data_IF_633044993171
#
_entry.id   IF_633044993171
#
_cell.length_a   1.000
_cell.length_b   1.000
_cell.length_c   1.000
_cell.angle_alpha   90.00
_cell.angle_beta   90.00
_cell.angle_gamma   90.00
#
_symmetry.space_group_name_H-M   'P 1'
#
loop_
_entity.id
_entity.type
_entity.pdbx_description
1 polymer ?
#
# COMPACT_ATOMS: atom_id res chain seq x y z
N UNK A 1 -39.83 34.31 -1.23
CA UNK A 1 -39.08 33.81 -0.21
C UNK A 1 -37.75 33.79 -0.88
N UNK A 2 -36.66 34.37 0.18
CA UNK A 2 -35.77 33.76 0.30
C UNK A 2 -34.85 32.74 0.21
N UNK A 3 -34.71 31.82 -0.84
CA UNK A 3 -33.83 30.84 -0.89
C UNK A 3 -32.59 30.55 -0.07
N UNK A 4 -32.76 29.80 1.12
CA UNK A 4 -31.45 29.93 2.18
C UNK A 4 -30.14 29.14 1.71
N UNK A 5 -29.37 29.69 1.46
CA UNK A 5 -28.13 29.34 0.68
C UNK A 5 -28.29 27.93 1.38
N UNK A 6 -27.62 26.69 0.91
CA UNK A 6 -27.36 25.26 1.17
C UNK A 6 -26.50 25.08 2.33
N UNK A 7 -26.83 24.65 3.44
CA UNK A 7 -25.73 24.63 4.18
C UNK A 7 -24.50 24.12 3.73
N UNK A 8 -23.11 25.11 3.61
CA UNK A 8 -21.99 24.37 3.72
C UNK A 8 -21.64 23.48 5.03
N UNK A 9 -21.75 22.60 5.03
CA UNK A 9 -21.10 21.68 6.30
C UNK A 9 -19.48 22.35 6.34
N UNK A 10 -19.22 23.04 7.05
CA UNK A 10 -18.06 23.76 7.81
C UNK A 10 -17.14 22.23 7.91
N UNK A 11 -15.98 22.11 7.07
CA UNK A 11 -15.30 20.75 6.91
C UNK A 11 -15.39 20.32 7.91
N UNK A 12 -15.72 18.96 8.17
CA UNK A 12 -15.90 18.42 9.51
C UNK A 12 -15.24 17.76 9.45
N UNK A 13 -14.05 17.66 10.08
CA UNK A 13 -12.69 16.84 10.38
C UNK A 13 -11.78 16.06 9.59
N UNK A 14 -11.64 16.83 8.10
CA UNK A 14 -10.31 16.55 7.75
C UNK A 14 -8.93 16.31 8.68
N UNK A 15 -9.59 16.88 9.84
CA UNK A 15 -8.12 17.64 10.46
C UNK A 15 -7.35 16.44 11.13
N UNK A 16 -6.91 15.46 11.66
CA UNK A 16 -5.74 14.50 12.15
C UNK A 16 -5.68 13.69 11.34
N UNK A 17 -5.88 13.34 10.18
CA UNK A 17 -5.63 12.11 9.84
C UNK A 17 -3.60 11.77 9.37
N UNK A 18 -3.50 10.70 9.94
CA UNK A 18 -1.86 10.79 10.22
C UNK A 18 -1.72 9.42 10.09
N UNK A 19 0.25 9.17 9.16
CA UNK A 19 0.17 7.70 9.18
C UNK A 19 1.46 7.73 10.05
N UNK A 20 1.61 8.32 10.89
CA UNK A 20 2.89 8.56 12.04
C UNK A 20 3.09 6.95 12.82
N UNK A 21 3.91 6.99 13.90
CA UNK A 21 3.88 6.24 14.96
C UNK A 21 2.65 5.54 15.60
N UNK A 22 1.42 6.69 15.52
CA UNK A 22 0.06 5.67 15.29
C UNK A 22 -0.63 6.00 14.54
N UNK A 23 -1.30 5.16 13.61
CA UNK A 23 -2.24 5.28 12.41
C UNK A 23 -3.57 5.98 12.69
N UNK A 24 -4.10 7.40 12.50
CA UNK A 24 -4.81 7.97 12.25
C UNK A 24 -5.24 8.25 10.96
N UNK A 25 -6.14 6.40 10.38
CA UNK A 25 -6.55 6.58 9.20
C UNK A 25 -7.91 6.88 9.06
N UNK A 26 -8.75 7.35 10.07
CA UNK A 26 -10.46 8.13 10.15
C UNK A 26 -10.89 6.61 9.49
N UNK A 27 -11.87 6.95 8.30
CA UNK A 27 -12.71 6.22 7.40
C UNK A 27 -11.66 5.35 6.88
N UNK A 28 -10.49 5.23 6.26
CA UNK A 28 -9.66 4.61 5.79
C UNK A 28 -8.71 3.25 6.38
N UNK A 29 -9.45 2.48 7.53
CA UNK A 29 -8.62 2.19 8.99
C UNK A 29 -8.81 0.76 8.47
N UNK A 30 -9.52 0.45 8.29
CA UNK A 30 -10.14 -0.92 7.51
C UNK A 30 -10.22 -1.06 6.72
N UNK A 31 -10.21 -0.37 5.41
CA UNK A 31 -10.14 -0.47 3.93
C UNK A 31 -9.06 -1.46 3.11
N UNK A 32 -9.44 -1.84 2.01
CA UNK A 32 -8.52 -2.31 1.01
C UNK A 32 -7.38 -1.39 0.78
N UNK A 33 -6.36 -2.32 1.23
CA UNK A 33 -5.19 -1.09 0.59
C UNK A 33 -4.34 -1.94 -0.36
N UNK A 34 -3.47 -1.32 -1.27
CA UNK A 34 -2.59 -2.00 -2.33
C UNK A 34 -1.37 -1.53 -2.36
N UNK A 35 -0.40 -2.62 -2.38
CA UNK A 35 1.24 -2.07 -2.12
C UNK A 35 1.51 -1.16 -3.79
N UNK A 36 2.60 -0.65 -4.44
CA UNK A 36 2.51 -0.06 -5.71
C UNK A 36 2.28 -1.34 -6.97
N UNK A 37 3.27 -2.66 -6.39
CA UNK A 37 3.06 -3.76 -7.47
C UNK A 37 1.30 -4.28 -7.47
N UNK A 38 0.79 -4.53 -6.24
CA UNK A 38 -0.69 -4.89 -6.41
C UNK A 38 -1.23 -3.71 -7.55
N UNK A 39 -1.38 -2.33 -7.19
CA UNK A 39 -1.68 -1.16 -7.81
C UNK A 39 -1.29 -1.39 -9.58
N UNK A 40 -0.37 -1.71 -9.47
CA UNK A 40 -0.11 -1.41 -10.83
C UNK A 40 -0.59 -3.01 -11.77
N UNK A 41 -0.69 -4.12 -11.05
CA UNK A 41 -1.44 -5.02 -11.90
C UNK A 41 -2.89 -4.94 -12.00
N UNK A 42 -3.39 -4.57 -10.70
CA UNK A 42 -5.01 -3.87 -11.07
C UNK A 42 -5.44 -2.89 -12.02
N UNK A 43 -4.20 -1.99 -12.28
CA UNK A 43 -4.41 -1.12 -13.04
C UNK A 43 -4.62 -1.49 -14.53
N UNK A 44 -3.19 -2.18 -15.23
CA UNK A 44 -3.07 -2.43 -16.53
C UNK A 44 -4.15 -3.78 -16.71
N UNK A 45 -4.57 -4.66 -16.15
CA UNK A 45 -5.74 -5.35 -16.13
C UNK A 45 -6.99 -4.86 -16.43
N UNK A 46 -7.14 -3.80 -15.60
CA UNK A 46 -8.58 -2.96 -15.81
C UNK A 46 -8.59 -2.47 -17.35
N UNK A 47 -7.42 -1.68 -17.49
CA UNK A 47 -7.59 -0.84 -18.90
C UNK A 47 -7.28 -2.15 -20.05
N UNK A 48 -6.73 -2.51 -20.11
CA UNK A 48 -6.74 -3.99 -20.85
C UNK A 48 -7.98 -4.94 -20.83
N UNK A 49 -8.95 -5.09 -19.75
CA UNK A 49 -10.36 -5.84 -19.79
C UNK A 49 -11.08 -4.19 -20.37
N UNK A 50 -10.96 -3.56 -20.29
CA UNK A 50 -12.09 -2.13 -21.10
C UNK A 50 -11.66 -1.74 -22.25
N UNK A 51 -10.41 -2.34 -22.61
CA UNK A 51 -10.00 -1.74 -24.27
C UNK A 51 -10.88 -3.55 -24.71
N UNK A 52 -10.70 -4.63 -24.41
CA UNK A 52 -11.29 -5.51 -24.86
C UNK A 52 -12.88 -5.43 -25.02
N UNK A 53 -13.47 -4.88 -23.91
CA UNK A 53 -15.00 -4.55 -24.20
C UNK A 53 -14.87 -3.30 -24.58
N UNK A 54 -14.39 -2.92 -25.81
CA UNK A 54 -14.77 -1.72 -26.24
C UNK A 54 -15.15 -0.40 -25.85
N UNK A 55 -14.79 -0.44 -24.32
CA UNK A 55 -15.00 0.77 -23.69
C UNK A 55 -14.49 2.06 -23.80
N UNK A 56 -14.63 3.04 -24.00
CA UNK A 56 -14.25 4.39 -24.37
C UNK A 56 -13.28 4.60 -23.14
N UNK A 57 -12.18 4.40 -22.70
CA UNK A 57 -11.73 5.07 -21.91
C UNK A 57 -10.51 6.22 -22.13
N UNK A 58 -11.03 7.61 -21.64
CA UNK A 58 -10.35 8.61 -21.99
C UNK A 58 -9.16 8.89 -20.39
N UNK A 59 -8.17 8.50 -21.04
CA UNK A 59 -7.14 8.44 -19.95
C UNK A 59 -6.70 10.52 -19.64
N UNK A 60 -7.13 10.32 -18.02
CA UNK A 60 -7.07 11.53 -17.29
C UNK A 60 -5.63 11.73 -17.64
N UNK A 61 -4.76 12.76 -17.50
CA UNK A 61 -3.58 13.16 -16.58
C UNK A 61 -2.98 12.41 -15.67
N UNK A 62 -3.62 12.48 -14.56
CA UNK A 62 -3.12 11.44 -13.42
C UNK A 62 -3.32 10.29 -13.61
N UNK A 63 -4.11 9.36 -14.75
CA UNK A 63 -4.35 8.43 -14.76
C UNK A 63 -3.09 7.75 -15.53
N UNK A 64 -2.12 8.61 -16.29
CA UNK A 64 -1.59 8.30 -17.06
C UNK A 64 0.08 8.62 -16.31
N UNK A 65 0.31 9.91 -16.01
CA UNK A 65 1.18 9.86 -14.67
C UNK A 65 1.17 8.30 -13.50
N UNK A 66 0.06 8.14 -12.64
CA UNK A 66 -0.21 7.23 -12.26
C UNK A 66 0.37 5.90 -12.62
N UNK A 67 0.02 5.64 -13.64
CA UNK A 67 0.20 4.48 -14.68
C UNK A 67 1.68 4.32 -14.83
N UNK A 68 2.31 5.61 -15.13
CA UNK A 68 4.21 5.22 -15.24
C UNK A 68 4.72 5.39 -14.10
N UNK A 69 4.49 6.16 -12.85
CA UNK A 69 4.82 5.80 -11.74
C UNK A 69 4.66 4.49 -10.95
N UNK A 70 4.14 3.52 -11.59
CA UNK A 70 3.73 2.25 -10.67
C UNK A 70 4.77 1.51 -11.87
N UNK A 71 4.61 1.97 -13.03
CA UNK A 71 5.49 1.04 -14.08
C UNK A 71 7.12 1.16 -13.98
N UNK A 72 7.28 2.67 -12.72
CA UNK A 72 8.74 2.95 -12.80
C UNK A 72 8.93 2.44 -11.21
N UNK A 73 8.20 2.05 -10.77
CA UNK A 73 8.33 2.01 -8.85
C UNK A 73 8.09 0.80 -8.40
N UNK A 74 6.77 -0.09 -9.00
CA UNK A 74 6.61 -1.30 -8.71
C UNK A 74 7.60 -2.16 -8.62
N UNK A 75 7.98 -3.02 -7.86
CA UNK A 75 9.35 -3.50 -7.64
C UNK A 75 9.17 -5.21 -8.03
N UNK A 76 7.45 -5.76 -7.82
CA UNK A 76 7.19 -7.06 -8.00
C UNK A 76 6.38 -7.23 -9.38
N UNK A 77 6.25 -7.08 -10.68
CA UNK A 77 5.65 -6.89 -11.95
C UNK A 77 4.86 -8.24 -12.21
N UNK A 78 4.69 -9.48 -11.87
CA UNK A 78 3.88 -10.67 -12.00
C UNK A 78 3.05 -10.71 -10.88
N UNK A 79 1.85 -11.11 -11.31
CA UNK A 79 1.04 -11.52 -10.59
C UNK A 79 1.02 -12.71 -9.65
N UNK A 80 2.06 -13.51 -9.49
CA UNK A 80 2.75 -14.99 -8.21
C UNK A 80 3.34 -14.11 -7.65
N UNK A 81 4.70 -12.97 -8.14
CA UNK A 81 5.67 -12.83 -7.16
C UNK A 81 4.61 -11.41 -6.27
N UNK A 82 3.43 -10.52 -7.03
CA UNK A 82 3.02 -9.99 -5.99
C UNK A 82 1.88 -10.73 -4.83
N UNK A 83 1.79 -11.76 -5.08
CA UNK A 83 0.73 -13.06 -4.07
C UNK A 83 1.91 -13.75 -3.08
N UNK A 84 3.73 -13.86 -3.97
CA UNK A 84 4.35 -14.37 -2.62
C UNK A 84 4.52 -13.39 -1.76
N UNK A 85 4.80 -11.94 -2.43
CA UNK A 85 4.81 -10.87 -0.84
C UNK A 85 3.23 -10.87 0.09
N UNK A 86 2.27 -11.16 -0.67
CA UNK A 86 0.91 -11.04 -0.07
C UNK A 86 1.54 -12.23 1.20
N UNK A 87 1.91 -13.30 0.80
CA UNK A 87 2.24 -14.82 1.29
C UNK A 87 3.07 -14.52 2.38
N UNK A 88 4.20 -14.21 2.13
CA UNK A 88 5.35 -13.75 2.88
C UNK A 88 5.25 -12.54 4.61
N UNK A 89 4.22 -11.53 3.69
CA UNK A 89 3.63 -10.94 5.28
C UNK A 89 2.84 -11.60 5.63
N UNK A 90 2.00 -12.17 5.69
CA UNK A 90 0.87 -12.22 6.25
C UNK A 90 1.21 -14.16 6.76
N UNK A 91 2.15 -14.41 6.45
CA UNK A 91 2.62 -15.55 7.20
C UNK A 91 3.44 -15.56 8.50
N UNK A 92 4.46 -14.04 8.25
CA UNK A 92 5.32 -13.92 9.87
C UNK A 92 4.62 -12.83 10.68
N UNK A 93 3.89 -11.88 10.00
CA UNK A 93 2.95 -10.81 10.40
C UNK A 93 1.64 -10.40 10.63
N UNK A 94 0.66 -11.61 10.39
CA UNK A 94 -0.30 -11.52 10.05
C UNK A 94 -1.39 -10.50 11.03
N UNK A 95 -1.07 -10.42 12.45
CA UNK A 95 -1.53 -9.24 13.24
C UNK A 95 -1.29 -7.76 12.89
N UNK A 96 -0.69 -7.24 11.56
CA UNK A 96 -0.05 -6.40 11.09
C UNK A 96 -1.61 -5.50 10.43
N UNK A 97 -1.64 -4.18 10.44
CA UNK A 97 -2.49 -3.49 9.39
C UNK A 97 -2.19 -3.35 8.19
N UNK A 98 -3.57 -3.52 7.83
CA UNK A 98 -3.13 -3.41 6.41
C UNK A 98 -2.62 -2.58 5.72
N UNK A 99 -2.79 -1.08 6.13
CA UNK A 99 -1.81 -0.33 5.82
C UNK A 99 -0.04 -0.46 5.66
N UNK A 100 0.05 -1.11 6.75
CA UNK A 100 1.66 -1.63 7.10
C UNK A 100 2.26 -2.60 5.87
N UNK A 101 1.14 -3.47 5.87
CA UNK A 101 1.15 -4.67 4.83
C UNK A 101 1.53 -4.07 3.92
N UNK A 102 0.77 -3.14 3.09
CA UNK A 102 0.97 -2.78 1.97
C UNK A 102 2.28 -1.44 1.79
N UNK A 103 3.03 -1.33 2.89
CA UNK A 103 4.28 -0.06 3.31
C UNK A 103 5.27 -0.94 2.64
N UNK A 104 5.35 -2.26 3.99
CA UNK A 104 6.24 -3.24 3.57
C UNK A 104 6.64 -4.16 2.22
N UNK A 105 5.26 -4.05 1.32
CA UNK A 105 5.24 -4.64 -0.09
C UNK A 105 5.26 -3.64 -1.03
N UNK A 106 5.50 -2.20 -0.46
CA UNK A 106 6.09 -1.34 -1.91
C UNK A 106 7.64 -0.88 -1.61
N UNK A 107 8.14 -0.25 -0.25
CA UNK A 107 8.80 -0.02 0.33
C UNK A 107 10.27 -1.19 0.15
N UNK A 108 10.31 -2.05 0.55
CA UNK A 108 10.92 -3.35 0.45
C UNK A 108 12.24 -2.75 1.17
N UNK A 109 12.09 -3.09 2.34
CA UNK A 109 13.14 -2.35 3.43
C UNK A 109 14.16 -3.67 3.29
N UNK A 110 15.51 -3.58 4.16
CA UNK A 110 16.26 -4.45 3.80
C UNK A 110 16.92 -4.97 4.98
N UNK A 111 16.15 -4.34 6.67
CA UNK A 111 16.03 -4.84 7.74
C UNK A 111 15.12 -4.24 8.40
N UNK A 112 15.10 -4.68 9.62
CA UNK A 112 14.00 -4.26 10.85
C UNK A 112 14.13 -2.85 11.18
N UNK A 113 15.38 -2.22 10.96
CA UNK A 113 15.67 -0.85 11.39
C UNK A 113 15.24 0.15 10.22
N UNK A 114 15.39 -0.14 9.21
CA UNK A 114 14.89 0.61 8.05
C UNK A 114 13.35 0.43 8.01
N UNK A 115 12.95 -0.74 8.39
CA UNK A 115 11.30 -0.70 8.19
C UNK A 115 10.42 0.40 8.88
N UNK A 116 11.31 0.35 10.95
CA UNK A 116 10.13 0.87 12.10
C UNK A 116 11.13 2.58 11.19
N UNK A 117 11.81 2.54 11.02
CA UNK A 117 12.38 4.19 10.57
C UNK A 117 11.40 4.50 9.49
N UNK A 118 10.82 3.95 8.35
CA UNK A 118 9.97 3.76 7.56
C UNK A 118 8.56 4.25 7.67
N UNK A 119 8.28 3.40 8.76
CA UNK A 119 6.99 3.02 8.74
C UNK A 119 6.99 3.02 10.14
N UNK A 120 6.74 4.17 10.78
CA UNK A 120 7.02 4.06 12.22
C UNK A 120 6.17 3.41 13.07
N UNK A 121 4.83 3.18 12.34
CA UNK A 121 3.68 2.60 13.12
C UNK A 121 4.44 1.05 13.58
N UNK A 122 5.16 0.47 13.02
CA UNK A 122 6.04 -1.14 13.70
C UNK A 122 6.88 -0.72 14.73
N UNK A 123 7.83 0.10 14.98
CA UNK A 123 8.06 0.54 15.97
C UNK A 123 7.16 -0.13 17.59
N UNK A 124 6.35 0.86 17.53
CA UNK A 124 4.62 0.72 18.91
C UNK A 124 4.77 -0.44 18.76
N UNK A 125 3.81 -1.34 17.16
CA UNK A 125 3.41 -2.83 17.45
C UNK A 125 4.73 -3.32 17.86
N UNK A 126 5.95 -3.40 17.65
CA UNK A 126 7.05 -4.20 18.74
C UNK A 126 6.80 -3.95 20.21
N UNK A 127 7.04 -2.67 20.46
CA UNK A 127 7.27 -2.33 21.51
C UNK A 127 5.68 -2.98 22.79
N UNK A 128 4.88 -3.23 22.15
CA UNK A 128 3.75 -3.90 22.61
C UNK A 128 3.22 -5.29 22.64
N UNK A 129 4.03 -5.42 22.09
CA UNK A 129 4.44 -7.42 21.50
C UNK A 129 3.80 -7.56 20.77
N UNK A 130 2.70 -6.87 19.50
CA UNK A 130 2.07 -7.06 18.44
C UNK A 130 2.66 -8.02 17.22
N UNK A 131 3.78 -7.96 17.09
CA UNK A 131 4.86 -8.22 16.35
C UNK A 131 6.31 -8.49 16.43
N UNK A 132 6.86 -9.17 16.44
CA UNK A 132 8.12 -9.61 16.98
C UNK A 132 9.36 -8.94 16.13
N UNK A 133 10.60 -8.28 16.71
CA UNK A 133 11.42 -7.40 15.60
C UNK A 133 12.12 -8.67 14.44
N UNK A 134 12.25 -9.83 14.97
CA UNK A 134 12.73 -11.27 13.94
C UNK A 134 12.23 -11.26 12.84
N UNK A 135 10.05 -11.27 13.46
CA UNK A 135 9.67 -11.14 12.43
C UNK A 135 9.50 -10.27 11.22
N UNK A 136 9.59 -8.75 11.34
CA UNK A 136 9.92 -7.46 11.01
C UNK A 136 11.38 -7.93 9.64
N UNK A 137 12.70 -8.36 10.60
CA UNK A 137 13.85 -8.92 10.26
C UNK A 137 13.43 -10.30 9.09
N UNK A 138 12.89 -11.16 9.28
CA UNK A 138 12.29 -12.25 8.43
C UNK A 138 11.69 -11.72 7.50
N UNK A 139 10.51 -11.03 7.18
CA UNK A 139 9.57 -10.65 6.13
C UNK A 139 10.67 -9.58 5.08
N UNK A 140 11.70 -8.99 5.78
CA UNK A 140 12.50 -7.93 5.06
C UNK A 140 13.42 -8.93 4.26
N UNK A 141 14.10 -9.49 4.88
CA UNK A 141 15.21 -10.73 4.17
C UNK A 141 14.30 -11.46 3.35
N UNK A 142 13.34 -11.67 3.33
CA UNK A 142 12.28 -12.44 2.10
C UNK A 142 11.80 -12.07 1.02
N UNK A 143 11.32 -10.66 1.64
CA UNK A 143 11.11 -9.56 0.62
C UNK A 143 12.54 -9.27 -0.46
N UNK A 144 13.64 -8.85 0.38
CA UNK A 144 15.01 -8.43 -0.49
C UNK A 144 15.19 -10.19 -1.50
N UNK A 145 15.25 -11.17 -0.83
CA UNK A 145 15.18 -12.29 -1.57
C UNK A 145 14.76 -12.58 -3.03
N UNK A 146 13.65 -12.45 -2.82
CA UNK A 146 12.09 -12.18 -4.05
C UNK A 146 12.62 -10.84 -5.17
N UNK A 147 12.74 -10.15 -4.54
CA UNK A 147 13.19 -8.86 -5.36
C UNK A 147 14.64 -9.19 -5.71
N UNK A 148 15.69 -10.12 -5.31
CA UNK A 148 16.93 -10.58 -6.20
C UNK A 148 16.29 -10.97 -7.70
N UNK A 149 15.61 -11.93 -7.17
CA UNK A 149 15.12 -12.83 -8.25
C UNK A 149 14.34 -12.47 -9.19
N UNK A 150 13.14 -11.45 -8.82
CA UNK A 150 12.63 -10.86 -10.46
C UNK A 150 13.43 -9.58 -10.67
N UNK A 151 14.61 -9.64 -10.37
CA UNK A 151 15.32 -8.30 -11.31
C UNK A 151 16.56 -9.03 -11.57
N UNK A 152 16.58 -10.55 -11.93
CA UNK A 152 17.15 -11.72 -13.15
C UNK A 152 16.18 -12.06 -13.71
#
# INVERSE_FOLDING_TARGET
MPHAAPSRVAPTATSDLEAGAVLKLGEFANEVTLNLSEARIVLLKTLDTRQKNNTVVNPTENLEKTKDYLEIFAVFKNLAEAQEVEGIINGYAPSLERFEKSQLGSLVPTCADEAKALIPSLEKKVEDGIVGEEEIEGICRELQRLKRQAAL
#
